data_IF_177512385536
#
_entry.id   IF_177512385536
#
_cell.length_a   1.000
_cell.length_b   1.000
_cell.length_c   1.000
_cell.angle_alpha   90.00
_cell.angle_beta   90.00
_cell.angle_gamma   90.00
#
_symmetry.space_group_name_H-M   'P 1'
#
loop_
_entity.id
_entity.type
_entity.pdbx_description
1 polymer ?
#
# COMPACT_ATOMS: atom_id res chain seq x y z
N UNK A 1 9.12 -5.36 8.08
CA UNK A 1 7.90 -5.61 7.41
C UNK A 1 7.22 -4.16 7.97
N UNK A 2 6.72 -3.26 6.76
CA UNK A 2 5.16 -2.55 7.29
C UNK A 2 3.81 -2.95 6.68
N UNK A 3 3.10 -2.64 7.42
CA UNK A 3 1.41 -2.57 7.87
C UNK A 3 0.56 -1.45 7.28
N UNK A 4 0.46 -1.22 6.39
CA UNK A 4 0.01 0.00 5.89
C UNK A 4 -1.80 0.44 5.50
N UNK A 5 -2.77 0.99 6.79
CA UNK A 5 -3.78 0.66 6.91
C UNK A 5 -4.25 1.33 5.80
N UNK A 6 -5.10 1.18 4.60
CA UNK A 6 -5.54 1.90 3.41
C UNK A 6 -6.39 3.15 4.16
N UNK A 7 -6.47 4.78 3.32
CA UNK A 7 -6.94 5.92 4.04
C UNK A 7 -7.43 5.71 5.49
N UNK A 8 -5.97 5.55 6.07
CA UNK A 8 -6.50 5.58 7.41
C UNK A 8 -5.26 6.65 8.18
N UNK A 9 -6.02 7.79 8.47
CA UNK A 9 -4.80 8.64 9.03
C UNK A 9 -5.38 9.24 10.71
N UNK A 10 -6.06 8.18 11.26
CA UNK A 10 -6.56 8.11 12.84
C UNK A 10 -5.21 8.37 13.60
N UNK A 11 -4.94 9.00 14.46
CA UNK A 11 -4.05 9.57 15.40
C UNK A 11 -3.79 8.13 16.02
N UNK A 12 -3.91 7.15 16.71
CA UNK A 12 -3.48 5.46 16.62
C UNK A 12 -2.40 5.32 15.86
N UNK A 13 -3.02 5.53 14.60
CA UNK A 13 -1.68 5.24 13.69
C UNK A 13 -0.68 5.76 13.78
N UNK A 14 -0.61 7.29 14.16
CA UNK A 14 0.68 8.09 13.97
C UNK A 14 1.75 7.41 14.95
N UNK A 15 0.87 7.65 16.27
CA UNK A 15 1.26 7.05 17.13
C UNK A 15 2.26 5.71 17.29
N UNK A 16 1.38 4.23 16.59
CA UNK A 16 2.22 3.09 16.53
C UNK A 16 3.48 3.37 15.37
N UNK A 17 3.05 4.26 14.52
CA UNK A 17 4.14 4.32 13.31
C UNK A 17 5.69 4.93 13.88
N UNK A 18 5.53 6.07 14.97
CA UNK A 18 6.34 6.53 15.62
C UNK A 18 7.33 5.90 16.61
N UNK A 19 6.65 5.02 17.27
CA UNK A 19 6.79 4.13 18.15
C UNK A 19 7.79 2.96 18.07
N UNK A 20 7.08 1.61 16.59
CA UNK A 20 7.35 0.88 15.74
C UNK A 20 8.29 0.94 14.49
N UNK A 21 7.83 1.76 13.97
CA UNK A 21 8.61 2.20 12.37
C UNK A 21 7.57 0.98 11.57
N UNK A 22 6.78 0.22 11.89
CA UNK A 22 6.32 -0.79 11.43
C UNK A 22 4.98 -0.47 10.83
N UNK A 23 4.45 0.42 11.19
CA UNK A 23 2.84 1.51 10.33
C UNK A 23 3.44 1.96 9.01
N UNK A 24 2.69 1.85 7.92
CA UNK A 24 2.81 3.38 7.12
C UNK A 24 1.17 3.51 6.46
N UNK A 25 1.19 3.72 5.23
CA UNK A 25 -0.06 4.69 4.98
C UNK A 25 0.05 4.10 3.49
N UNK A 26 -1.51 3.32 3.04
CA UNK A 26 -2.12 2.91 1.44
C UNK A 26 -3.03 4.40 0.69
N UNK A 27 -2.16 5.17 0.27
CA UNK A 27 -2.92 6.36 -0.41
C UNK A 27 -3.56 5.71 -1.61
N UNK A 28 -4.93 6.17 -1.52
CA UNK A 28 -5.91 5.74 -2.52
C UNK A 28 -6.06 6.95 -3.42
N UNK A 29 -6.59 7.19 -4.86
CA UNK A 29 -6.82 8.36 -5.44
C UNK A 29 -8.03 9.24 -4.42
N UNK A 30 -7.71 10.36 -4.73
CA UNK A 30 -8.85 11.74 -3.94
C UNK A 30 -8.56 11.15 -2.13
N UNK A 31 -7.81 10.56 -2.04
CA UNK A 31 -7.62 10.29 -0.14
C UNK A 31 -6.16 10.76 -0.03
N UNK A 32 -5.48 11.16 -0.64
CA UNK A 32 -4.04 11.57 0.03
C UNK A 32 -4.21 12.96 0.97
N UNK A 33 -3.58 12.72 2.47
CA UNK A 33 -3.05 13.70 3.10
C UNK A 33 -2.04 13.65 3.73
N UNK A 34 -0.91 14.61 4.56
CA UNK A 34 0.33 14.32 5.04
C UNK A 34 1.18 15.09 3.42
N UNK A 35 2.03 14.17 2.91
CA UNK A 35 2.95 12.96 3.85
C UNK A 35 3.40 13.61 4.98
N UNK A 36 4.06 12.65 6.13
CA UNK A 36 4.69 12.63 7.45
C UNK A 36 5.81 12.11 7.40
N UNK A 37 7.01 12.30 8.01
CA UNK A 37 8.19 11.92 7.81
C UNK A 37 8.26 10.53 8.64
N UNK A 38 7.50 10.58 9.86
CA UNK A 38 7.56 8.60 10.40
C UNK A 38 6.79 7.99 9.92
N UNK A 39 6.18 8.23 8.89
CA UNK A 39 4.99 7.52 8.38
C UNK A 39 5.04 7.18 6.90
N UNK A 40 5.75 6.05 6.85
CA UNK A 40 6.00 5.76 5.16
C UNK A 40 5.15 5.19 4.92
N UNK A 41 5.16 5.72 3.15
CA UNK A 41 3.72 5.88 2.46
C UNK A 41 4.21 5.11 1.17
N UNK A 42 2.78 4.32 0.49
CA UNK A 42 2.80 3.91 -0.91
C UNK A 42 1.57 4.46 -1.66
N UNK A 43 1.14 4.30 -2.74
CA UNK A 43 0.33 4.95 -3.63
C UNK A 43 -0.46 3.63 -4.23
N UNK A 44 -1.79 3.67 -4.02
CA UNK A 44 -2.41 2.54 -4.57
C UNK A 44 -3.06 3.31 -5.99
N UNK A 45 -3.36 2.43 -7.14
CA UNK A 45 -3.94 2.98 -8.20
C UNK A 45 -5.34 3.25 -8.02
N UNK A 46 -6.84 2.70 -7.54
CA UNK A 46 -7.87 2.49 -7.00
C UNK A 46 -8.43 1.74 -8.13
N UNK A 47 -7.71 0.62 -8.68
CA UNK A 47 -8.38 -0.01 -9.94
C UNK A 47 -8.96 -1.10 -9.24
N UNK A 48 -9.31 -1.39 -8.13
CA UNK A 48 -10.14 -2.30 -7.41
C UNK A 48 -11.47 -2.00 -7.03
N UNK A 49 -11.99 -0.47 -7.00
CA UNK A 49 -13.08 -0.27 -7.16
C UNK A 49 -13.57 -0.10 -8.03
N UNK A 50 -12.82 -0.12 -9.14
CA UNK A 50 -13.68 -0.42 -10.83
C UNK A 50 -13.74 -2.02 -11.35
N UNK A 51 -13.62 -2.79 -10.46
CA UNK A 51 -13.74 -4.65 -10.51
C UNK A 51 -15.33 -4.87 -9.78
N UNK A 52 -16.35 -5.35 -10.50
CA UNK A 52 -17.27 -6.07 -10.21
C UNK A 52 -17.20 -7.47 -9.91
N UNK A 53 -17.06 -7.86 -8.69
CA UNK A 53 -17.04 -9.06 -8.53
C UNK A 53 -18.25 -10.53 -8.85
N UNK A 54 -18.82 -9.63 -8.91
CA UNK A 54 -20.55 -10.41 -8.98
C UNK A 54 -20.41 -10.85 -10.74
N UNK A 55 -19.54 -9.91 -11.62
CA UNK A 55 -19.44 -10.17 -13.29
C UNK A 55 -18.21 -10.37 -13.68
N UNK A 56 -16.99 -10.57 -12.41
CA UNK A 56 -15.88 -10.48 -12.89
C UNK A 56 -15.03 -10.01 -14.28
N UNK A 57 -15.85 -8.47 -13.96
CA UNK A 57 -15.68 -7.69 -14.78
C UNK A 57 -14.91 -6.38 -14.64
N UNK A 58 -13.98 -5.63 -15.06
CA UNK A 58 -13.64 -4.36 -14.64
C UNK A 58 -14.22 -2.99 -15.73
N UNK A 59 -14.73 -2.20 -14.96
CA UNK A 59 -15.48 -1.67 -15.58
C UNK A 59 -14.51 -0.05 -15.88
N UNK A 60 -14.46 0.12 -17.23
CA UNK A 60 -13.59 1.02 -17.60
C UNK A 60 -14.35 1.89 -17.80
N UNK A 61 -15.03 2.57 -18.08
CA UNK A 61 -15.85 3.85 -17.71
C UNK A 61 -15.69 4.37 -16.53
N UNK A 62 -15.77 3.51 -15.32
CA UNK A 62 -15.68 3.86 -14.02
C UNK A 62 -13.90 4.08 -14.15
N UNK A 63 -13.40 3.32 -14.44
CA UNK A 63 -11.61 3.83 -14.73
C UNK A 63 -11.73 5.03 -15.07
N UNK A 64 -12.16 5.45 -16.03
CA UNK A 64 -11.90 6.47 -17.11
C UNK A 64 -12.25 7.90 -16.06
N UNK A 65 -12.99 7.80 -15.09
CA UNK A 65 -13.42 8.85 -13.76
C UNK A 65 -12.71 8.75 -13.21
N UNK A 66 -11.85 7.58 -12.47
CA UNK A 66 -10.94 7.01 -11.39
C UNK A 66 -9.74 7.59 -11.91
N UNK A 67 -9.08 7.46 -13.27
CA UNK A 67 -7.69 7.74 -13.22
C UNK A 67 -7.09 9.50 -13.46
N UNK A 68 -8.10 10.48 -13.64
CA UNK A 68 -7.24 11.55 -13.43
C UNK A 68 -7.16 12.08 -12.01
N UNK A 69 -8.11 11.25 -11.06
CA UNK A 69 -7.57 11.45 -9.66
C UNK A 69 -6.04 10.52 -9.15
N UNK A 70 -5.49 9.38 -9.87
CA UNK A 70 -4.55 8.64 -9.92
C UNK A 70 -3.48 10.01 -10.19
N UNK A 71 -3.83 9.98 -11.40
CA UNK A 71 -2.92 11.02 -12.17
C UNK A 71 -2.58 12.31 -10.95
N UNK A 72 -3.46 12.62 -10.68
CA UNK A 72 -3.35 13.93 -9.29
C UNK A 72 -2.84 13.45 -8.32
N UNK A 73 -2.73 11.85 -8.11
CA UNK A 73 -2.21 11.52 -6.55
C UNK A 73 -0.48 11.47 -6.76
N UNK A 74 -0.32 10.99 -8.32
CA UNK A 74 1.35 11.00 -8.34
C UNK A 74 1.93 12.55 -8.52
N UNK A 75 0.72 13.41 -9.24
CA UNK A 75 1.67 14.73 -9.36
C UNK A 75 1.98 15.27 -8.04
N UNK A 76 0.82 14.77 -6.42
CA UNK A 76 1.07 15.39 -5.50
C UNK A 76 2.00 14.55 -4.88
N UNK A 77 2.40 13.42 -4.96
CA UNK A 77 3.69 12.44 -4.54
C UNK A 77 5.05 12.90 -5.03
N UNK A 78 4.58 13.75 -6.20
CA UNK A 78 6.04 14.12 -7.13
C UNK A 78 6.78 15.47 -6.22
N UNK A 79 5.33 16.13 -5.80
CA UNK A 79 5.90 17.54 -5.31
C UNK A 79 5.96 17.33 -3.72
N UNK A 80 5.73 16.29 -3.34
CA UNK A 80 5.65 16.09 -1.60
C UNK A 80 7.39 16.02 -1.13
N UNK A 81 7.59 16.76 -0.10
CA UNK A 81 8.98 16.51 0.35
C UNK A 81 9.38 15.46 0.92
N UNK A 82 8.24 14.43 0.96
CA UNK A 82 8.31 12.72 1.21
C UNK A 82 8.63 11.57 -0.29
N UNK A 83 9.14 11.17 -0.39
CA UNK A 83 8.81 10.41 -1.83
C UNK A 83 8.40 9.29 -1.16
N UNK A 84 7.24 8.39 -2.01
CA UNK A 84 6.74 7.40 -1.49
C UNK A 84 7.34 6.31 -1.82
N UNK A 85 7.26 4.87 -1.74
CA UNK A 85 8.12 4.14 -0.91
C UNK A 85 7.95 3.07 -2.84
N UNK A 86 6.49 3.24 -3.07
CA UNK A 86 6.12 3.04 -4.75
C UNK A 86 4.70 3.39 -5.03
N UNK A 87 4.70 3.04 -6.23
CA UNK A 87 3.23 3.28 -6.67
C UNK A 87 3.05 2.22 -7.57
N UNK A 88 1.30 1.83 -7.14
CA UNK A 88 0.50 0.67 -8.11
C UNK A 88 0.81 1.02 -9.35
N UNK A 89 1.32 1.10 -10.20
CA UNK A 89 0.89 1.06 -12.02
C UNK A 89 -0.22 0.22 -11.95
N UNK A 90 -1.64 0.90 -12.79
CA UNK A 90 -3.09 0.45 -13.31
C UNK A 90 -3.10 -0.90 -13.45
N UNK A 91 -3.46 -1.73 -12.73
CA UNK A 91 -4.01 -3.04 -13.38
C UNK A 91 -5.43 -3.32 -13.40
N UNK A 92 -5.91 -4.39 -14.12
CA UNK A 92 -7.08 -4.95 -14.07
C UNK A 92 -6.83 -6.38 -12.66
N UNK A 93 -7.80 -6.05 -11.79
CA UNK A 93 -8.02 -6.65 -10.84
C UNK A 93 -8.64 -8.02 -11.18
N UNK A 94 -8.11 -9.13 -11.06
CA UNK A 94 -8.58 -10.69 -11.32
C UNK A 94 -7.81 -10.96 -12.46
N UNK A 95 -7.21 -10.44 -13.62
CA UNK A 95 -7.42 -10.42 -14.91
C UNK A 95 -5.69 -10.27 -15.10
N UNK A 96 -4.64 -11.02 -15.05
CA UNK A 96 -3.79 -11.50 -15.45
C UNK A 96 -3.03 -10.92 -16.78
N UNK A 97 -3.60 -11.09 -17.95
CA UNK A 97 -3.39 -10.89 -19.53
C UNK A 97 -3.67 -9.19 -19.84
N UNK A 98 -4.34 -8.97 -18.74
CA UNK A 98 -5.24 -7.14 -19.04
C UNK A 98 -4.25 -6.55 -18.42
N UNK A 99 -4.25 -7.18 -16.97
CA UNK A 99 -2.71 -6.20 -16.52
C UNK A 99 -1.66 -6.30 -17.53
N UNK A 100 -1.25 -7.32 -17.67
CA UNK A 100 0.16 -7.18 -18.88
C UNK A 100 0.03 -6.34 -19.83
N UNK A 101 -0.75 -6.26 -19.98
CA UNK A 101 -1.48 -5.03 -21.56
C UNK A 101 -1.56 -3.62 -21.10
N UNK A 102 -1.81 -3.70 -19.86
CA UNK A 102 -2.14 -2.14 -19.27
C UNK A 102 -0.82 -1.83 -19.28
N UNK A 103 0.54 -2.43 -18.75
CA UNK A 103 1.43 -1.99 -18.32
C UNK A 103 2.01 -0.77 -18.88
N UNK A 104 2.82 -1.39 -20.48
CA UNK A 104 3.11 -0.35 -21.18
C UNK A 104 2.42 1.03 -21.24
N UNK A 105 1.10 0.70 -21.09
CA UNK A 105 0.09 2.26 -21.05
C UNK A 105 0.29 3.23 -19.92
N UNK A 106 0.68 2.69 -18.62
CA UNK A 106 0.74 3.13 -17.24
C UNK A 106 2.11 3.35 -17.14
N UNK A 107 2.73 2.22 -16.84
CA UNK A 107 4.24 2.82 -15.74
C UNK A 107 5.30 3.68 -16.53
N UNK A 108 5.30 4.22 -18.08
CA UNK A 108 6.42 5.34 -17.93
C UNK A 108 6.18 6.71 -17.29
N UNK A 109 4.23 6.62 -16.73
CA UNK A 109 4.06 7.65 -16.03
C UNK A 109 4.33 7.82 -15.02
N UNK A 110 4.38 6.53 -13.92
CA UNK A 110 4.74 6.54 -12.81
C UNK A 110 6.58 6.89 -12.86
N UNK A 111 7.04 6.30 -13.53
CA UNK A 111 8.64 6.54 -13.59
C UNK A 111 8.57 7.62 -14.29
N UNK A 112 8.40 8.60 -15.40
CA UNK A 112 8.43 9.71 -15.13
C UNK A 112 8.01 10.96 -13.93
N UNK A 113 7.46 10.25 -12.59
CA UNK A 113 6.82 10.64 -11.57
C UNK A 113 8.46 10.91 -10.29
N UNK A 114 9.26 9.39 -11.11
CA UNK A 114 10.18 9.03 -10.35
C UNK A 114 9.78 7.97 -9.10
N UNK A 115 9.08 8.06 -9.47
CA UNK A 115 8.70 6.84 -8.18
C UNK A 115 8.84 5.27 -8.38
N UNK A 116 9.28 4.44 -7.84
CA UNK A 116 9.71 3.27 -7.88
C UNK A 116 8.14 2.44 -8.37
N UNK A 117 8.15 1.74 -9.63
CA UNK A 117 6.79 0.86 -9.95
C UNK A 117 6.57 -0.39 -9.18
N UNK A 118 5.44 -0.10 -8.78
CA UNK A 118 4.95 -1.71 -8.24
C UNK A 118 4.14 -2.38 -9.61
N UNK A 119 4.21 -3.66 -9.58
CA UNK A 119 3.39 -4.11 -10.53
C UNK A 119 2.52 -5.45 -9.58
N UNK A 120 1.09 -5.01 -9.99
CA UNK A 120 0.10 -5.75 -9.01
C UNK A 120 0.02 -6.88 -9.70
N UNK A 121 0.44 -8.38 -9.50
CA UNK A 121 0.32 -9.58 -9.86
C UNK A 121 -1.12 -9.80 -9.96
N UNK A 122 -1.76 -10.97 -10.98
CA UNK A 122 -2.81 -11.48 -10.56
C UNK A 122 -2.85 -13.25 -10.68
N UNK A 123 -4.00 -13.71 -10.58
CA UNK A 123 -3.76 -15.18 -10.56
C UNK A 123 -3.53 -15.58 -11.51
N UNK A 124 -2.78 -16.96 -11.70
CA UNK A 124 -1.84 -17.54 -12.82
C UNK A 124 -0.26 -16.47 -13.54
N UNK A 125 -0.57 -15.45 -12.93
CA UNK A 125 1.16 -15.08 -13.34
C UNK A 125 2.26 -15.40 -12.60
N UNK A 126 3.47 -14.93 -13.93
CA UNK A 126 4.32 -15.84 -13.69
C UNK A 126 6.15 -14.83 -13.31
N UNK A 127 6.86 -15.57 -12.67
CA UNK A 127 8.14 -14.78 -12.34
C UNK A 127 8.28 -14.61 -14.38
N UNK A 128 8.55 -15.39 -14.47
CA UNK A 128 8.77 -14.76 -16.65
C UNK A 128 8.20 -13.92 -16.59
N UNK A 129 6.24 -13.13 -16.24
CA UNK A 129 5.91 -12.44 -17.16
C UNK A 129 6.30 -11.28 -16.50
N UNK A 130 6.60 -11.10 -15.31
CA UNK A 130 7.21 -9.99 -14.56
C UNK A 130 8.46 -9.66 -15.14
N UNK A 131 9.15 -10.44 -15.55
CA UNK A 131 10.93 -10.55 -15.98
C UNK A 131 10.33 -9.82 -17.23
N UNK A 132 9.53 -9.79 -18.08
CA UNK A 132 9.43 -9.47 -19.47
C UNK A 132 8.68 -8.30 -19.89
N UNK A 133 8.05 -7.36 -18.76
CA UNK A 133 7.80 -6.28 -18.23
C UNK A 133 8.75 -5.06 -18.79
N UNK A 134 8.38 -4.37 -19.24
CA UNK A 134 9.68 -3.20 -19.44
C UNK A 134 8.43 -1.59 -19.37
N UNK A 135 8.93 -0.83 -18.70
CA UNK A 135 9.86 -1.11 -17.55
C UNK A 135 10.27 -2.08 -16.73
N UNK A 136 10.92 -2.49 -15.91
CA UNK A 136 11.00 -3.70 -15.04
C UNK A 136 10.34 -3.29 -13.93
N UNK A 137 9.25 -3.85 -13.33
CA UNK A 137 8.92 -3.33 -12.06
C UNK A 137 9.77 -2.97 -10.81
N UNK A 138 9.81 -2.65 -9.81
CA UNK A 138 10.90 -2.16 -8.45
C UNK A 138 10.32 -3.12 -7.10
N UNK A 139 9.06 -3.37 -7.46
CA UNK A 139 8.34 -4.30 -6.79
C UNK A 139 7.03 -4.92 -6.86
N UNK A 140 6.93 -5.84 -6.48
CA UNK A 140 5.57 -6.90 -6.87
C UNK A 140 4.88 -6.66 -5.41
N UNK A 141 3.58 -6.34 -6.24
CA UNK A 141 2.54 -6.56 -5.19
C UNK A 141 1.61 -7.65 -5.58
N UNK A 142 1.13 -7.91 -4.93
CA UNK A 142 0.90 -9.93 -4.82
C UNK A 142 -0.70 -9.81 -4.75
N UNK A 143 -1.50 -9.90 -5.76
CA UNK A 143 -3.01 -9.15 -5.78
C UNK A 143 -3.59 -10.86 -5.81
N UNK A 144 -4.79 -10.97 -6.56
CA UNK A 144 -5.70 -12.00 -7.41
C UNK A 144 -6.28 -12.29 -5.77
N UNK A 145 -7.11 -13.60 -6.74
CA UNK A 145 -7.65 -13.95 -5.62
C UNK A 145 -7.13 -14.79 -4.28
N UNK A 146 -7.67 -14.84 -3.13
CA UNK A 146 -7.35 -15.20 -1.65
C UNK A 146 -6.31 -16.48 -1.63
N UNK A 147 -6.65 -17.68 -2.03
CA UNK A 147 -6.24 -18.64 -2.27
C UNK A 147 -4.86 -18.46 -3.15
N UNK A 148 -4.86 -17.86 -4.28
CA UNK A 148 -3.74 -18.30 -5.15
C UNK A 148 -2.88 -16.91 -4.56
N UNK A 149 -2.95 -16.20 -4.09
CA UNK A 149 -2.17 -14.90 -3.62
C UNK A 149 -1.44 -15.35 -1.88
N UNK A 150 -2.12 -16.53 -0.98
CA UNK A 150 -1.78 -17.65 0.05
C UNK A 150 -0.45 -18.11 -0.45
N UNK A 151 -1.12 -19.15 -1.16
CA UNK A 151 -0.02 -20.13 -2.33
C UNK A 151 1.33 -19.60 -3.01
N UNK A 152 1.10 -18.91 -3.26
CA UNK A 152 2.41 -17.75 -4.55
C UNK A 152 3.45 -17.06 -3.36
N UNK A 153 2.15 -16.42 -2.41
CA UNK A 153 3.35 -14.99 -1.87
C UNK A 153 4.84 -15.62 -1.47
N UNK A 154 4.99 -16.53 -0.89
CA UNK A 154 6.48 -16.76 -0.28
C UNK A 154 7.36 -16.96 -1.64
N UNK A 155 6.49 -17.75 -2.95
CA UNK A 155 7.65 -17.69 -3.85
C UNK A 155 8.08 -16.28 -4.62
N UNK A 156 6.90 -15.60 -4.47
CA UNK A 156 7.67 -13.74 -5.15
C UNK A 156 8.69 -13.30 -4.06
N UNK A 157 8.14 -13.76 -2.47
CA UNK A 157 9.53 -13.10 -1.72
C UNK A 157 10.93 -14.01 -2.28
N UNK A 158 10.92 -15.01 -2.30
CA UNK A 158 12.25 -15.68 -3.24
C UNK A 158 12.69 -15.02 -4.08
N UNK A 159 11.70 -14.42 -5.28
CA UNK A 159 11.93 -14.25 -6.64
C UNK A 159 12.96 -13.11 -6.78
N UNK A 160 11.77 -12.16 -5.63
CA UNK A 160 12.38 -10.31 -5.82
C UNK A 160 12.59 -9.65 -4.67
N UNK A 161 13.24 -8.70 -4.32
CA UNK A 161 14.16 -8.40 -2.95
C UNK A 161 12.79 -7.32 -2.46
N UNK A 162 11.64 -7.10 -3.11
CA UNK A 162 10.73 -6.40 -2.61
C UNK A 162 9.23 -6.66 -3.35
N UNK A 163 8.22 -7.27 -2.17
CA UNK A 163 6.83 -8.00 -2.06
C UNK A 163 6.23 -7.23 -1.23
N UNK A 164 5.10 -7.09 -1.54
CA UNK A 164 4.44 -6.20 -0.95
C UNK A 164 3.12 -7.29 -1.03
N UNK A 165 1.97 -7.68 -0.27
CA UNK A 165 0.69 -7.86 -0.29
C UNK A 165 -0.10 -7.75 -0.12
N UNK A 166 -1.52 -7.64 -0.89
CA UNK A 166 -2.42 -6.49 -1.10
C UNK A 166 -3.69 -7.38 -0.09
N UNK A 167 -3.75 -6.30 0.72
CA UNK A 167 -5.10 -6.64 1.46
C UNK A 167 -5.00 -7.84 2.00
N UNK A 168 -4.19 -7.80 2.97
CA UNK A 168 -4.22 -8.63 4.26
C UNK A 168 -4.71 -8.06 5.25
N UNK A 169 -5.74 -8.50 5.58
CA UNK A 169 -6.44 -7.86 6.97
C UNK A 169 -6.36 -8.97 8.45
N UNK A 170 -5.14 -9.43 8.39
CA UNK A 170 -5.00 -11.04 9.30
C UNK A 170 -3.84 -11.10 10.21
N UNK A 171 -4.32 -10.36 11.55
CA UNK A 171 -3.25 -10.20 12.43
C UNK A 171 -2.10 -11.50 12.62
N UNK A 172 -2.60 -12.43 12.59
CA UNK A 172 -1.96 -14.07 12.74
C UNK A 172 -0.86 -14.50 11.77
N UNK A 173 -1.50 -13.35 10.29
CA UNK A 173 -0.37 -13.94 9.52
C UNK A 173 0.65 -13.34 8.97
N UNK A 174 0.69 -11.93 10.12
CA UNK A 174 1.72 -10.84 10.31
C UNK A 174 3.00 -11.36 10.30
N UNK A 175 3.18 -12.26 11.15
CA UNK A 175 4.56 -12.74 11.40
C UNK A 175 4.66 -13.62 10.75
N UNK A 176 4.36 -14.80 9.89
CA UNK A 176 4.51 -15.45 8.66
C UNK A 176 5.51 -14.64 7.47
N UNK A 177 4.53 -13.30 7.14
CA UNK A 177 4.78 -12.06 6.01
C UNK A 177 6.25 -12.08 6.81
N UNK A 178 6.06 -11.45 7.43
CA UNK A 178 8.41 -11.12 8.46
C UNK A 178 8.73 -11.74 8.07
N UNK A 179 8.23 -13.49 8.74
CA UNK A 179 9.67 -14.20 8.41
C UNK A 179 10.32 -14.73 6.62
N UNK A 180 9.23 -14.69 6.12
CA UNK A 180 9.16 -14.67 4.31
C UNK A 180 10.18 -13.52 4.05
N UNK A 181 10.03 -12.57 4.26
CA UNK A 181 11.09 -11.57 3.54
C UNK A 181 9.79 -10.15 2.88
N UNK A 182 8.30 -10.33 3.05
CA UNK A 182 7.82 -9.26 3.01
C UNK A 182 8.00 -8.04 3.42
N UNK A 183 8.34 -7.23 2.14
CA UNK A 183 8.49 -6.04 2.51
C UNK A 183 7.27 -5.43 2.84
N UNK A 184 6.31 -5.30 2.75
CA UNK A 184 5.09 -4.45 3.02
C UNK A 184 3.69 -5.27 3.04
N UNK A 185 2.33 -5.09 3.43
CA UNK A 185 1.13 -5.53 3.25
C UNK A 185 0.14 -4.32 3.45
N UNK A 186 -1.12 -4.09 3.01
CA UNK A 186 -2.49 -3.03 2.86
C UNK A 186 -3.32 -4.09 3.70
N UNK A 187 -4.21 -2.89 3.92
CA UNK A 187 -5.99 -3.52 4.22
C UNK A 187 -6.72 -2.21 4.80
N UNK A 188 -8.39 -2.15 4.52
CA UNK A 188 -9.01 -1.33 4.90
C UNK A 188 -9.11 -2.27 5.97
N UNK A 189 -9.47 -3.27 6.29
CA UNK A 189 -9.91 -4.02 7.45
C UNK A 189 -9.46 -3.59 8.69
N UNK A 190 -7.79 -3.01 9.15
CA UNK A 190 -7.67 -2.33 9.83
C UNK A 190 -7.83 -1.14 10.14
N UNK A 191 -8.68 -0.45 9.33
CA UNK A 191 -9.52 1.13 9.96
C UNK A 191 -10.86 0.95 10.49
N UNK A 192 -11.60 -0.40 10.20
CA UNK A 192 -12.88 -0.55 9.57
C UNK A 192 -13.60 -1.32 11.27
N UNK A 193 -12.58 -1.06 12.24
CA UNK A 193 -13.56 -0.52 13.73
C UNK A 193 -13.43 -1.97 14.47
N UNK A 194 -12.68 -3.32 13.85
CA UNK A 194 -12.51 -4.75 14.52
C UNK A 194 -11.81 -4.48 15.92
N UNK A 195 -12.12 -4.34 16.93
CA UNK A 195 -11.24 -4.35 17.78
C UNK A 195 -9.72 -5.65 18.39
N UNK A 196 -10.52 -6.43 17.27
CA UNK A 196 -9.92 -7.87 17.39
C UNK A 196 -8.47 -7.75 16.86
N UNK A 197 -8.62 -7.33 14.95
CA UNK A 197 -7.71 -6.83 14.53
C UNK A 197 -6.67 -5.63 14.79
N UNK A 198 -7.16 -4.95 14.87
CA UNK A 198 -6.29 -3.64 15.26
C UNK A 198 -5.28 -4.04 16.99
N UNK A 199 -6.18 -4.93 17.55
CA UNK A 199 -4.92 -4.95 18.98
C UNK A 199 -3.99 -5.86 18.56
N UNK A 200 -4.19 -7.42 17.61
CA UNK A 200 -3.47 -7.51 16.56
C UNK A 200 -2.29 -7.10 16.06
N UNK A 201 -3.00 -6.55 15.55
CA UNK A 201 -1.55 -5.70 14.66
C UNK A 201 -0.63 -4.71 15.48
N UNK A 202 -1.33 -4.31 16.61
CA UNK A 202 -0.52 -3.62 17.68
C UNK A 202 -0.12 -4.34 18.46
N UNK A 203 0.07 -5.02 18.93
CA UNK A 203 0.87 -6.34 19.24
C UNK A 203 1.91 -7.09 18.79
N UNK A 204 2.02 -7.37 17.69
CA UNK A 204 2.44 -7.65 16.14
C UNK A 204 3.59 -6.50 16.24
N UNK A 205 3.02 -5.15 16.05
CA UNK A 205 3.84 -4.00 15.99
C UNK A 205 5.11 -3.68 16.89
N UNK A 206 4.25 -3.72 17.84
CA UNK A 206 5.38 -3.49 18.76
C UNK A 206 6.30 -4.97 19.51
N UNK A 207 5.87 -5.77 18.73
CA UNK A 207 6.99 -6.94 18.89
C UNK A 207 8.51 -6.86 18.40
N UNK A 208 9.87 -6.67 19.71
CA UNK A 208 11.23 -6.71 19.51
C UNK A 208 11.20 -4.84 19.15
N UNK A 209 10.02 -3.95 19.36
CA UNK A 209 10.76 -2.78 18.94
C UNK A 209 11.16 -2.23 20.60
N UNK A 210 12.30 -1.58 20.37
CA UNK A 210 12.97 -0.80 21.89
C UNK A 210 12.08 0.24 21.79
N UNK A 211 10.70 0.12 22.76
CA UNK A 211 9.89 1.17 23.47
C UNK A 211 10.92 1.70 24.01
N UNK A 212 11.95 2.94 23.38
CA UNK A 212 12.18 4.47 24.41
C UNK A 212 10.72 4.36 25.41
N UNK A 213 11.11 4.45 26.93
CA UNK A 213 10.08 4.49 27.74
C UNK A 213 9.61 5.84 27.94
N UNK A 214 10.33 6.94 27.40
CA UNK A 214 9.26 8.10 27.39
C UNK A 214 7.92 8.20 26.75
N UNK A 215 7.23 8.42 27.70
CA UNK A 215 5.77 8.49 26.58
C UNK A 215 5.89 9.86 25.94
N UNK A 216 5.73 9.51 24.51
CA UNK A 216 5.80 11.03 23.04
C UNK A 216 4.13 11.66 23.72
N UNK A 217 3.70 11.45 24.51
CA UNK A 217 1.99 11.55 24.97
C UNK A 217 2.04 13.18 25.33
N UNK A 218 3.07 13.76 26.47
CA UNK A 218 2.63 15.06 26.74
C UNK A 218 3.29 16.12 25.85
N UNK A 219 3.59 15.43 24.42
CA UNK A 219 4.33 16.90 23.76
C UNK A 219 3.24 16.94 22.43
N UNK A 220 2.37 15.44 22.39
CA UNK A 220 1.54 15.50 20.97
C UNK A 220 0.07 15.87 21.30
N UNK A 221 -0.52 16.26 22.36
CA UNK A 221 -1.56 16.60 22.87
C UNK A 221 -1.75 18.54 23.12
N UNK A 222 -0.40 19.16 22.59
CA UNK A 222 -0.51 20.41 22.60
C UNK A 222 -1.61 20.75 21.54
N UNK A 223 -2.53 21.63 21.40
CA UNK A 223 -3.23 22.29 20.62
C UNK A 223 -2.61 22.67 19.45
N UNK A 224 -2.82 22.79 18.27
CA UNK A 224 -2.30 23.24 17.04
C UNK A 224 -2.43 24.81 17.96
N UNK A 225 -1.30 25.52 18.19
CA UNK A 225 -1.03 26.83 18.08
C UNK A 225 -1.97 27.67 16.85
N UNK A 226 -2.83 28.47 17.22
CA UNK A 226 -3.55 29.26 16.12
C UNK A 226 -3.32 29.85 14.89
N UNK A 227 -1.38 29.74 14.67
CA UNK A 227 -0.63 29.90 13.65
C UNK A 227 -0.41 28.48 12.72
N UNK A 228 -0.76 27.50 12.94
CA UNK A 228 -1.16 26.40 12.37
C UNK A 228 -2.52 26.28 11.80
N UNK A 229 -2.79 26.57 12.23
CA UNK A 229 -4.68 26.52 11.95
C UNK A 229 -4.82 27.53 10.38
N UNK A 230 -4.16 28.37 10.32
CA UNK A 230 -4.18 29.09 8.81
C UNK A 230 -3.58 28.72 8.10
N UNK A 231 -3.04 27.43 7.66
CA UNK A 231 -2.59 27.35 6.59
C UNK A 231 -3.54 25.46 5.79
N UNK A 232 -4.33 25.31 6.65
CA UNK A 232 -5.28 23.85 6.41
C UNK A 232 -6.06 24.20 5.58
#
# INVERSE_FOLDING_TARGET
>A
MIVMPANSSGWFWHCLARETGKIGHLYSPGAQRGPWPWFPYALDNGAFSCWEPGGNTFDDARWSRTEPDWRHLLFWAQAAPIRPRWAIVPDVPGNASATIERWPQFAHIVQAAGIPLAVAVQDGMTTRDVLQLNPLPDVISVGGSTDWKWSTVEQWCRDFPRVHLLRCNMPDRLQYLENIGCESTDGTGWSRGDRKRINGLEAWARKGANLTTEPLWPHMFRAPSDRQLAFA
#
